data_IF_878957072716
#
_entry.id   IF_878957072716
#
_cell.length_a   1.000
_cell.length_b   1.000
_cell.length_c   1.000
_cell.angle_alpha   90.00
_cell.angle_beta   90.00
_cell.angle_gamma   90.00
#
_symmetry.space_group_name_H-M   'P 1'
#
loop_
_entity.id
_entity.type
_entity.pdbx_description
1 polymer ?
#
# COMPACT_ATOMS: atom_id res chain seq x y z
N UNK A 1 -13.79 8.45 -6.97
CA UNK A 1 -13.26 6.98 -7.51
C UNK A 1 -13.61 6.16 -6.64
N UNK A 2 -13.25 4.79 -5.50
CA UNK A 2 -13.45 3.99 -5.63
C UNK A 2 -15.02 4.27 -4.67
N UNK A 3 -15.52 5.31 -4.19
CA UNK A 3 -16.91 5.28 -3.52
C UNK A 3 -17.80 5.36 -4.37
N UNK A 4 -17.60 5.73 -5.99
CA UNK A 4 -18.29 6.43 -6.56
C UNK A 4 -18.37 4.69 -7.77
N UNK A 5 -17.27 3.67 -8.38
CA UNK A 5 -17.36 2.89 -8.55
C UNK A 5 -18.69 1.99 -8.80
N UNK A 6 -19.22 1.36 -7.83
CA UNK A 6 -20.14 0.76 -7.29
C UNK A 6 -21.68 1.17 -8.11
N UNK A 7 -21.77 2.60 -8.03
CA UNK A 7 -22.82 2.65 -9.13
C UNK A 7 -22.96 3.06 -9.98
N UNK A 8 -21.31 3.67 -10.32
CA UNK A 8 -20.95 3.45 -11.81
C UNK A 8 -20.99 2.42 -12.55
N UNK A 9 -20.82 1.47 -12.07
CA UNK A 9 -20.39 -0.05 -12.81
C UNK A 9 -18.80 0.03 -13.06
N UNK A 10 -18.23 0.93 -13.18
CA UNK A 10 -17.17 0.85 -13.46
C UNK A 10 -15.61 1.61 -13.32
N UNK A 11 -14.31 1.50 -13.29
CA UNK A 11 -13.55 2.42 -12.46
C UNK A 11 -13.52 3.55 -13.65
N UNK A 12 -14.15 4.59 -13.11
CA UNK A 12 -14.30 5.77 -13.48
C UNK A 12 -13.41 7.01 -12.92
N UNK A 13 -12.54 7.72 -13.74
CA UNK A 13 -11.89 9.17 -13.42
C UNK A 13 -12.76 10.11 -13.14
N UNK A 14 -13.22 10.61 -11.78
CA UNK A 14 -14.37 10.82 -11.21
C UNK A 14 -13.87 13.06 -11.56
N UNK A 15 -12.91 13.27 -11.67
CA UNK A 15 -12.27 14.52 -11.43
C UNK A 15 -11.96 15.18 -12.77
N UNK A 16 -11.57 14.31 -13.65
CA UNK A 16 -10.65 14.50 -15.11
C UNK A 16 -11.00 13.19 -16.39
N UNK A 17 -11.22 13.37 -17.61
CA UNK A 17 -11.12 12.88 -18.69
C UNK A 17 -11.95 12.10 -19.01
N UNK A 18 -13.74 13.28 -18.62
CA UNK A 18 -14.40 12.72 -19.13
C UNK A 18 -15.33 11.76 -18.76
N UNK A 19 -14.87 11.24 -17.30
CA UNK A 19 -15.72 10.31 -17.40
C UNK A 19 -15.00 8.70 -17.32
N UNK A 20 -13.68 8.78 -18.41
CA UNK A 20 -12.94 7.68 -18.74
C UNK A 20 -12.46 7.06 -17.93
N UNK A 21 -12.51 5.59 -18.15
CA UNK A 21 -12.15 4.23 -16.80
C UNK A 21 -10.32 4.74 -17.00
N UNK A 22 -10.44 4.25 -15.92
CA UNK A 22 -8.61 4.40 -14.97
C UNK A 22 -7.97 2.99 -15.24
N UNK A 23 -8.57 2.52 -16.59
CA UNK A 23 -8.09 1.14 -17.49
C UNK A 23 -6.49 2.02 -17.94
N UNK A 24 -5.22 1.41 -17.97
CA UNK A 24 -4.92 -0.58 -16.94
C UNK A 24 -4.74 -0.59 -15.97
N UNK A 25 -5.46 0.38 -14.78
CA UNK A 25 -4.59 0.54 -13.64
C UNK A 25 -5.12 0.36 -12.50
N UNK A 26 -6.74 0.26 -12.96
CA UNK A 26 -7.90 -0.17 -12.13
C UNK A 26 -7.85 -1.10 -11.12
N UNK A 27 -6.95 -1.92 -10.67
CA UNK A 27 -6.57 -3.18 -10.20
C UNK A 27 -6.62 -2.84 -8.76
N UNK A 28 -6.02 -1.85 -8.16
CA UNK A 28 -6.11 -1.86 -6.89
C UNK A 28 -6.90 -0.81 -6.33
N UNK A 29 -7.74 0.29 -7.03
CA UNK A 29 -8.72 0.72 -7.10
C UNK A 29 -9.90 0.11 -6.60
N UNK A 30 -10.22 -1.04 -7.73
CA UNK A 30 -11.23 -2.12 -7.34
C UNK A 30 -11.20 -2.91 -5.81
N UNK A 31 -10.09 -2.86 -5.43
CA UNK A 31 -9.67 -3.34 -4.06
C UNK A 31 -9.86 -2.66 -2.78
N UNK A 32 -9.70 -1.31 -3.15
CA UNK A 32 -10.25 -0.61 -2.17
C UNK A 32 -11.79 0.05 -2.35
N UNK A 33 -12.20 -0.32 -3.35
CA UNK A 33 -14.08 -0.03 -3.71
C UNK A 33 -14.54 -0.88 -3.02
N UNK A 34 -14.40 -2.50 -2.73
CA UNK A 34 -14.58 -3.37 -1.62
C UNK A 34 -14.05 -2.99 -0.62
N UNK A 35 -13.12 -2.30 0.33
CA UNK A 35 -12.75 -1.99 1.26
C UNK A 35 -13.49 -1.08 1.75
N UNK A 36 -14.15 -0.14 0.94
CA UNK A 36 -14.90 0.99 1.12
C UNK A 36 -16.60 0.91 1.37
N UNK A 37 -16.75 -0.76 1.20
CA UNK A 37 -18.01 -1.48 0.92
C UNK A 37 -18.44 -1.57 2.42
N UNK A 38 -17.38 -1.96 2.89
CA UNK A 38 -17.33 -1.95 4.58
C UNK A 38 -17.26 -1.15 5.87
N UNK A 39 -16.39 -0.21 5.18
CA UNK A 39 -16.30 0.97 6.25
C UNK A 39 -15.75 2.38 5.50
N UNK A 40 -15.61 3.33 5.57
CA UNK A 40 -15.49 4.36 4.52
C UNK A 40 -14.56 5.38 5.74
N UNK A 41 -14.10 5.18 6.91
CA UNK A 41 -13.40 5.85 7.64
C UNK A 41 -11.69 5.71 7.37
N UNK A 42 -11.19 6.90 7.84
CA UNK A 42 -9.90 6.91 7.33
C UNK A 42 -8.66 5.81 7.93
N UNK A 43 -8.85 5.30 9.08
CA UNK A 43 -8.21 4.34 9.63
C UNK A 43 -8.24 3.22 9.24
N UNK A 44 -9.75 2.76 8.43
CA UNK A 44 -9.86 1.51 7.99
C UNK A 44 -8.85 1.55 6.73
N UNK A 45 -9.41 2.72 5.74
CA UNK A 45 -8.51 2.43 3.96
C UNK A 45 -6.89 3.14 4.86
N UNK A 46 -6.49 3.08 5.38
CA UNK A 46 -5.11 3.12 5.72
C UNK A 46 -4.38 1.74 6.01
N UNK A 47 -5.16 0.67 6.38
CA UNK A 47 -5.12 -0.56 6.96
C UNK A 47 -4.19 -1.45 5.66
N UNK A 48 -4.29 -1.32 4.56
CA UNK A 48 -3.79 -2.23 3.69
C UNK A 48 -2.12 -1.28 3.35
N UNK A 49 -2.16 -0.53 3.13
CA UNK A 49 -0.60 0.34 3.53
C UNK A 49 -0.23 0.61 4.97
N UNK A 50 -0.68 0.23 5.79
CA UNK A 50 -0.03 -0.26 6.96
C UNK A 50 0.50 -1.39 7.51
N UNK A 51 -0.49 -2.65 6.73
CA UNK A 51 0.25 -4.06 7.01
C UNK A 51 1.24 -3.99 5.65
N UNK A 52 1.44 -3.01 4.50
CA UNK A 52 2.49 -3.10 3.63
C UNK A 52 3.55 -2.68 3.65
N UNK A 53 3.73 -1.51 4.63
CA UNK A 53 4.97 -0.85 5.52
C UNK A 53 5.57 -1.52 6.38
N UNK A 54 4.91 -2.48 7.51
CA UNK A 54 5.12 -3.59 8.21
C UNK A 54 5.77 -4.63 7.81
N UNK A 55 5.07 -5.48 6.48
CA UNK A 55 5.41 -6.19 5.87
C UNK A 55 7.13 -6.05 5.17
N UNK A 56 7.19 -4.70 4.59
CA UNK A 56 8.56 -4.30 4.24
C UNK A 56 9.53 -4.22 5.06
N UNK A 57 9.01 -3.51 6.04
CA UNK A 57 10.30 -3.25 7.43
C UNK A 57 10.65 -4.97 7.92
N UNK A 58 9.96 -6.16 7.74
CA UNK A 58 10.14 -7.19 8.15
C UNK A 58 11.04 -7.64 7.23
N UNK A 59 10.74 -7.46 6.00
CA UNK A 59 11.74 -8.59 4.79
C UNK A 59 13.07 -7.53 4.75
N UNK A 60 13.18 -5.96 5.42
CA UNK A 60 14.24 -5.16 5.13
C UNK A 60 15.17 -6.16 6.42
N UNK A 61 14.47 -5.89 7.37
CA UNK A 61 15.39 -6.76 8.70
C UNK A 61 15.60 -7.80 8.63
N UNK A 62 14.96 -8.73 8.02
CA UNK A 62 14.91 -10.41 8.47
C UNK A 62 15.51 -10.88 6.77
N UNK A 63 15.64 -9.77 5.42
CA UNK A 63 15.63 -10.85 4.63
C UNK A 63 16.90 -10.16 4.23
N UNK A 64 16.75 -9.03 3.67
CA UNK A 64 18.16 -7.95 3.20
C UNK A 64 19.18 -7.70 3.92
N UNK A 65 18.84 -7.11 5.28
CA UNK A 65 20.03 -6.93 5.68
C UNK A 65 21.25 -8.45 6.16
N UNK A 66 20.63 -9.60 6.98
CA UNK A 66 21.35 -10.45 6.69
C UNK A 66 22.00 -11.28 5.17
N UNK A 67 20.92 -10.99 4.18
CA UNK A 67 22.19 -11.30 3.14
C UNK A 67 22.82 -10.49 2.60
N UNK A 68 22.93 -9.08 2.70
CA UNK A 68 24.29 -8.46 2.90
C UNK A 68 25.10 -8.08 3.75
N UNK A 69 25.34 -9.16 4.71
CA UNK A 69 26.38 -9.83 5.60
C UNK A 69 25.97 -9.52 7.19
N UNK A 70 26.44 -11.03 7.65
CA UNK A 70 26.31 -11.06 9.20
C UNK A 70 26.55 -10.13 9.96
N UNK A 71 28.08 -9.26 9.74
CA UNK A 71 28.80 -8.52 10.45
C UNK A 71 27.52 -7.43 10.35
N UNK A 72 26.84 -6.75 9.37
CA UNK A 72 26.36 -5.84 9.17
C UNK A 72 24.76 -6.01 10.16
N UNK A 73 24.16 -6.76 9.99
CA UNK A 73 22.52 -6.96 10.38
C UNK A 73 23.28 -7.18 12.06
N UNK A 74 24.28 -7.72 12.66
CA UNK A 74 24.96 -7.88 14.24
C UNK A 74 25.10 -6.38 14.80
N UNK A 75 25.44 -5.45 13.37
CA UNK A 75 25.29 -3.90 13.88
C UNK A 75 24.25 -3.03 14.57
N UNK A 76 24.46 -2.66 15.77
CA UNK A 76 23.01 -1.67 16.36
C UNK A 76 22.87 -0.51 15.60
N UNK A 77 23.70 0.08 14.89
CA UNK A 77 23.93 1.57 14.44
C UNK A 77 23.04 1.52 13.09
N UNK A 78 23.70 0.37 12.58
CA UNK A 78 23.56 0.02 11.22
C UNK A 78 21.85 -0.07 10.87
N UNK A 79 21.24 -1.34 11.85
CA UNK A 79 20.12 -1.56 11.94
C UNK A 79 19.33 0.06 12.33
N UNK A 80 19.74 0.72 13.17
CA UNK A 80 18.61 1.86 13.62
C UNK A 80 18.79 3.17 12.27
N UNK A 81 20.09 2.88 11.61
CA UNK A 81 19.92 3.58 10.75
C UNK A 81 19.06 3.30 9.28
N UNK A 82 18.62 1.69 9.15
CA UNK A 82 18.11 1.74 8.36
C UNK A 82 16.61 1.54 8.72
N UNK A 83 16.16 2.01 9.92
CA UNK A 83 14.81 2.24 10.60
C UNK A 83 14.59 3.56 10.53
N UNK A 84 15.93 4.19 10.73
CA UNK A 84 15.36 5.83 10.59
C UNK A 84 15.19 6.27 9.03
N UNK A 85 15.63 5.72 8.19
CA UNK A 85 15.71 6.41 6.90
C UNK A 85 14.13 5.69 5.92
#
# INVERSE_FOLDING_TARGET
IARVSGEAGYLTNYYRYFGASEAPFDWYQSVLAHLASVSTAGGWMRLPATAAAIATWLIISHCVLPRLGRRLSGNRVTVLTAGAV
#
